data_IF_043564988509
#
_entry.id   IF_043564988509
#
_cell.length_a   1.000
_cell.length_b   1.000
_cell.length_c   1.000
_cell.angle_alpha   90.00
_cell.angle_beta   90.00
_cell.angle_gamma   90.00
#
_symmetry.space_group_name_H-M   'P 1'
#
loop_
_entity.id
_entity.type
_entity.pdbx_description
1 polymer ?
#
# COMPACT_ATOMS: atom_id res chain seq x y z
N UNK A 1 3.52 -3.70 13.58
CA UNK A 1 4.07 -3.86 12.40
C UNK A 1 5.32 -4.07 12.44
N UNK A 2 6.42 -4.45 11.69
CA UNK A 2 8.15 -4.57 12.45
C UNK A 2 8.94 -3.73 12.16
N UNK A 3 9.41 -3.38 13.26
CA UNK A 3 10.46 -1.70 13.06
C UNK A 3 11.10 -1.79 12.28
N UNK A 4 11.78 -2.96 11.61
CA UNK A 4 13.03 -3.37 10.57
C UNK A 4 12.85 -4.04 9.74
N UNK A 5 12.70 -3.97 8.36
CA UNK A 5 13.29 -5.22 7.11
C UNK A 5 13.91 -4.60 6.31
N UNK A 6 14.45 -6.30 6.26
CA UNK A 6 15.75 -5.71 5.45
C UNK A 6 16.12 -8.02 4.50
N UNK A 7 16.17 -7.64 3.51
CA UNK A 7 16.20 -6.52 2.04
C UNK A 7 14.25 -6.23 1.94
N UNK A 8 14.60 -4.88 1.32
CA UNK A 8 13.42 -4.45 1.43
C UNK A 8 13.17 -4.13 0.26
N UNK A 9 11.86 -4.49 -0.16
CA UNK A 9 10.84 -4.36 -1.55
C UNK A 9 9.63 -3.47 -1.02
N UNK A 10 9.45 -1.86 -1.99
CA UNK A 10 8.77 -0.69 -1.43
C UNK A 10 8.03 -0.57 -2.58
N UNK A 11 6.64 -0.64 -2.56
CA UNK A 11 5.44 -0.67 -3.50
C UNK A 11 4.95 1.30 -3.15
N UNK A 12 4.94 1.79 -4.22
CA UNK A 12 4.93 3.03 -3.51
C UNK A 12 3.03 3.61 -4.80
N UNK A 13 2.04 3.70 -3.79
CA UNK A 13 0.76 3.77 -4.15
C UNK A 13 -0.14 4.95 -3.93
N UNK A 14 -0.96 5.78 -5.09
CA UNK A 14 -1.50 6.77 -4.83
C UNK A 14 -2.92 6.80 -5.15
N UNK A 15 -3.13 5.36 -4.22
CA UNK A 15 -4.26 4.73 -4.25
C UNK A 15 -5.02 4.58 -2.88
N UNK A 16 -6.08 4.57 -2.58
CA UNK A 16 -6.77 4.32 -1.19
C UNK A 16 -6.80 3.01 -1.07
N UNK A 17 -6.70 2.35 0.01
CA UNK A 17 -7.00 1.10 0.88
C UNK A 17 -7.59 0.56 1.97
N UNK A 18 -9.19 1.37 1.20
CA UNK A 18 -10.32 1.50 2.28
C UNK A 18 -11.12 1.07 1.12
N UNK A 19 -12.06 0.09 1.98
CA UNK A 19 -13.46 -0.27 1.58
C UNK A 19 -14.07 0.33 0.52
N UNK A 20 -13.88 -0.31 -0.56
CA UNK A 20 -14.48 0.69 -1.63
C UNK A 20 -15.85 0.85 -1.57
N UNK A 21 -16.11 1.90 -1.86
CA UNK A 21 -17.97 2.16 -1.12
C UNK A 21 -18.31 2.31 -2.97
N UNK A 22 -19.56 1.68 -3.31
CA UNK A 22 -19.76 1.93 -4.22
C UNK A 22 -19.98 2.95 -5.20
N UNK A 23 -19.73 3.14 -6.65
CA UNK A 23 -19.58 4.86 -7.83
C UNK A 23 -21.09 4.98 -7.17
N UNK A 24 -21.01 6.48 -6.76
CA UNK A 24 -21.29 7.50 -7.00
C UNK A 24 -22.83 7.14 -7.96
N UNK A 25 -24.08 6.71 -7.62
CA UNK A 25 -24.82 6.64 -8.81
C UNK A 25 -25.82 4.98 -8.87
N UNK A 26 -24.70 4.44 -8.38
CA UNK A 26 -25.58 2.94 -8.22
C UNK A 26 -26.31 3.02 -6.73
N UNK A 27 -27.38 2.43 -7.54
CA UNK A 27 -28.40 2.35 -5.77
C UNK A 27 -28.72 0.96 -5.88
N UNK A 28 -28.64 0.07 -4.76
CA UNK A 28 -28.89 -0.94 -4.08
C UNK A 28 -29.43 -0.91 -4.07
N UNK A 29 -30.84 -1.61 -4.20
CA UNK A 29 -32.47 -1.77 -3.43
C UNK A 29 -32.17 -3.28 -2.57
N UNK A 30 -31.96 -2.99 -1.47
CA UNK A 30 -31.42 -4.54 -0.62
C UNK A 30 -32.84 -4.57 0.11
N UNK A 31 -33.68 -5.82 -0.02
CA UNK A 31 -34.98 -6.33 0.18
C UNK A 31 -34.67 -6.85 1.28
N UNK A 32 -33.63 -7.31 1.72
CA UNK A 32 -33.72 -8.34 2.78
C UNK A 32 -31.93 -8.08 3.19
N UNK A 33 -32.01 -8.28 4.95
CA UNK A 33 -30.96 -8.12 5.91
C UNK A 33 -29.56 -8.74 5.23
N UNK A 34 -29.89 -9.90 5.34
CA UNK A 34 -28.83 -11.27 4.72
C UNK A 34 -28.21 -10.28 3.63
N UNK A 35 -28.84 -10.26 2.19
CA UNK A 35 -27.78 -9.76 1.71
C UNK A 35 -27.12 -7.89 1.53
N UNK A 36 -27.27 -7.32 2.74
CA UNK A 36 -26.53 -6.00 3.12
C UNK A 36 -25.64 -6.82 3.53
N UNK A 37 -25.62 -7.70 4.55
CA UNK A 37 -24.32 -8.33 5.70
C UNK A 37 -23.42 -9.17 4.04
N UNK A 38 -23.89 -9.62 3.03
CA UNK A 38 -23.02 -9.98 2.39
C UNK A 38 -22.27 -9.01 1.56
N UNK A 39 -22.93 -8.11 0.92
CA UNK A 39 -22.21 -6.59 0.11
C UNK A 39 -21.33 -6.06 1.05
N UNK A 40 -21.42 -6.04 2.48
CA UNK A 40 -20.68 -5.61 3.25
C UNK A 40 -19.08 -6.55 3.62
N UNK A 41 -19.29 -7.82 3.39
CA UNK A 41 -18.11 -8.95 3.17
C UNK A 41 -17.71 -8.54 2.08
N UNK A 42 -18.22 -8.48 0.48
CA UNK A 42 -17.64 -8.68 -0.03
C UNK A 42 -16.61 -7.30 -0.92
N UNK A 43 -17.05 -6.03 -0.01
CA UNK A 43 -16.13 -4.53 -0.27
C UNK A 43 -14.99 -5.20 0.36
N UNK A 44 -15.21 -5.77 1.26
CA UNK A 44 -14.03 -6.47 2.77
C UNK A 44 -12.81 -6.89 2.25
N UNK A 45 -13.56 -7.86 1.13
CA UNK A 45 -12.92 -9.12 0.45
C UNK A 45 -12.23 -8.27 -1.22
N UNK A 46 -13.02 -7.71 -1.72
CA UNK A 46 -12.28 -7.16 -2.51
C UNK A 46 -10.85 -6.48 -1.94
N UNK A 47 -11.12 -5.64 -0.87
CA UNK A 47 -9.81 -5.01 -0.13
C UNK A 47 -8.69 -5.77 0.26
N UNK A 48 -8.79 -7.20 0.45
CA UNK A 48 -8.10 -7.97 1.04
C UNK A 48 -7.23 -8.93 -0.25
N UNK A 49 -8.27 -9.21 -1.06
CA UNK A 49 -7.69 -9.95 -2.18
C UNK A 49 -6.74 -9.08 -2.95
N UNK A 50 -6.96 -7.99 -3.02
CA UNK A 50 -5.91 -6.33 -3.29
C UNK A 50 -4.44 -5.93 -2.76
N UNK A 51 -4.82 -6.80 -1.22
CA UNK A 51 -3.33 -6.67 -0.45
C UNK A 51 -2.85 -7.82 -0.50
N UNK A 52 -3.56 -8.99 -0.58
CA UNK A 52 -2.78 -10.14 -1.00
C UNK A 52 -2.31 -10.01 -2.18
N UNK A 53 -2.26 -9.99 -2.90
CA UNK A 53 -1.69 -9.63 -4.67
C UNK A 53 -0.51 -8.56 -4.27
N UNK A 54 -0.55 -7.64 -3.23
CA UNK A 54 0.82 -6.86 -3.23
C UNK A 54 1.85 -7.73 -2.16
N UNK A 55 1.29 -8.24 -1.06
CA UNK A 55 1.65 -9.03 -0.57
C UNK A 55 2.78 -10.38 -1.52
N UNK A 56 1.78 -11.03 -2.38
CA UNK A 56 2.29 -11.97 -3.18
C UNK A 56 3.41 -11.32 -4.23
N UNK A 57 3.10 -10.40 -4.75
CA UNK A 57 4.62 -9.89 -5.75
C UNK A 57 5.74 -9.45 -4.33
N UNK A 58 5.44 -9.75 -3.56
CA UNK A 58 6.87 -9.60 -2.32
C UNK A 58 7.06 -8.58 -1.99
N UNK A 59 6.07 -7.25 -2.09
CA UNK A 59 6.23 -6.08 -1.36
C UNK A 59 6.06 -6.49 0.12
N UNK A 60 7.05 -5.34 0.77
CA UNK A 60 7.03 -5.52 2.17
C UNK A 60 7.01 -4.57 2.74
N UNK A 61 7.76 -3.28 2.23
CA UNK A 61 6.74 -1.94 2.86
C UNK A 61 6.14 -1.49 1.42
N UNK A 62 5.07 -0.69 2.32
CA UNK A 62 3.77 -0.23 1.22
C UNK A 62 4.20 1.29 2.17
N UNK A 63 4.34 2.33 0.70
CA UNK A 63 4.05 3.84 0.86
C UNK A 63 2.58 4.16 0.10
N UNK A 64 1.81 4.74 0.99
CA UNK A 64 0.48 4.98 0.44
C UNK A 64 0.31 6.37 0.51
N UNK A 65 -0.06 7.33 -0.33
CA UNK A 65 -0.36 8.82 -0.44
C UNK A 65 -1.14 9.27 0.41
N UNK A 66 -2.45 8.16 -0.02
CA UNK A 66 -3.48 8.58 0.56
C UNK A 66 -4.04 7.49 2.09
N UNK A 67 -5.15 7.45 2.17
CA UNK A 67 -5.59 6.59 3.22
C UNK A 67 -5.98 5.20 3.10
N UNK A 68 -5.31 4.67 4.73
CA UNK A 68 -5.59 2.85 4.96
C UNK A 68 -6.21 2.54 5.96
N UNK A 69 -7.29 2.19 5.62
CA UNK A 69 -8.76 1.41 6.74
C UNK A 69 -7.99 0.53 7.67
N UNK A 70 -8.25 0.60 8.85
CA UNK A 70 -7.64 0.05 10.42
C UNK A 70 -7.77 -1.66 10.14
N UNK A 71 -8.92 -2.20 9.15
CA UNK A 71 -9.11 -3.71 8.22
C UNK A 71 -7.79 -3.99 7.63
N UNK A 72 -7.34 -3.07 6.75
CA UNK A 72 -6.41 -2.89 5.88
C UNK A 72 -4.69 -3.11 6.64
N UNK A 73 -4.56 -2.56 7.59
CA UNK A 73 -3.63 -2.10 8.41
C UNK A 73 -3.66 -3.67 9.34
N UNK A 74 -4.59 -4.01 9.87
CA UNK A 74 -4.35 -5.50 10.58
C UNK A 74 -3.72 -6.61 9.85
N UNK A 75 -4.53 -6.23 8.17
CA UNK A 75 -3.47 -7.46 7.17
C UNK A 75 -1.94 -7.38 7.08
N UNK A 76 -1.54 -5.95 6.83
CA UNK A 76 0.12 -5.75 6.33
C UNK A 76 0.77 -6.27 7.97
N UNK A 77 0.02 -6.20 9.49
CA UNK A 77 0.27 -6.41 10.91
C UNK A 77 0.83 -7.97 10.53
N UNK A 78 -0.51 -8.81 9.90
CA UNK A 78 -0.21 -10.36 9.85
C UNK A 78 0.49 -10.51 8.93
N UNK A 79 1.00 -9.94 7.74
CA UNK A 79 1.82 -10.51 7.08
C UNK A 79 2.92 -10.05 7.00
N UNK A 80 3.52 -9.08 8.17
CA UNK A 80 4.70 -8.21 8.87
C UNK A 80 5.00 -7.40 7.65
N UNK A 81 4.06 -6.96 7.36
CA UNK A 81 4.90 -5.75 6.24
C UNK A 81 4.73 -4.87 7.04
N UNK A 82 5.41 -3.48 7.16
CA UNK A 82 5.34 -2.10 6.84
C UNK A 82 4.15 -1.61 6.08
N UNK A 83 3.21 -0.55 6.67
CA UNK A 83 2.68 -0.05 5.68
C UNK A 83 2.13 1.63 6.42
N UNK A 84 2.49 2.53 5.32
CA UNK A 84 2.65 4.20 5.74
C UNK A 84 1.37 4.78 5.04
N UNK A 85 0.81 4.97 5.79
CA UNK A 85 -0.24 6.16 5.05
C UNK A 85 -0.15 7.84 5.14
N UNK A 86 -0.69 8.16 4.48
CA UNK A 86 -0.71 9.82 4.14
C UNK A 86 1.12 10.07 3.98
N UNK A 87 1.24 9.70 3.09
CA UNK A 87 2.58 10.24 2.65
C UNK A 87 2.52 11.16 1.69
N UNK A 88 3.32 12.53 1.69
CA UNK A 88 3.34 13.43 0.56
C UNK A 88 3.65 13.06 -0.62
N UNK A 89 2.46 13.89 -1.63
CA UNK A 89 3.03 12.89 -3.09
C UNK A 89 4.90 13.50 -3.35
N UNK A 90 5.23 14.83 -2.93
CA UNK A 90 6.36 14.95 -3.29
C UNK A 90 7.45 13.59 -2.92
N UNK A 91 7.22 13.54 -1.63
CA UNK A 91 8.33 12.88 -1.00
C UNK A 91 8.09 10.90 -1.83
N UNK A 92 6.83 10.81 -2.09
CA UNK A 92 6.42 9.24 -2.69
C UNK A 92 7.07 9.36 -3.92
N UNK A 93 7.22 10.28 -4.46
CA UNK A 93 7.81 10.66 -6.05
C UNK A 93 9.53 10.90 -5.92
N UNK A 94 9.96 11.04 -4.58
CA UNK A 94 11.68 10.90 -4.40
C UNK A 94 12.09 9.88 -4.15
N UNK A 95 11.07 8.74 -3.02
CA UNK A 95 11.01 7.27 -3.01
C UNK A 95 11.30 6.64 -4.41
N UNK A 96 10.10 6.53 -4.50
CA UNK A 96 9.97 6.07 -6.42
C UNK A 96 10.87 6.24 -6.92
N UNK A 97 11.79 7.36 -6.98
CA UNK A 97 13.05 7.77 -7.75
C UNK A 97 14.34 7.01 -7.77
N UNK A 98 14.40 7.26 -5.88
CA UNK A 98 15.67 6.30 -4.99
C UNK A 98 15.70 5.10 -5.50
N UNK A 99 14.57 4.39 -5.15
CA UNK A 99 14.23 2.92 -5.14
C UNK A 99 13.76 2.23 -6.19
N UNK A 100 13.71 3.17 -7.28
CA UNK A 100 12.99 2.58 -8.50
C UNK A 100 11.81 1.92 -8.59
N UNK A 101 11.22 2.73 -8.18
CA UNK A 101 9.53 1.98 -7.88
C UNK A 101 8.85 2.82 -9.10
N UNK A 102 7.47 2.62 -9.19
CA UNK A 102 7.19 3.14 -10.07
C UNK A 102 5.89 3.53 -8.88
N UNK A 103 5.26 4.53 -9.11
CA UNK A 103 3.95 5.26 -8.62
C UNK A 103 3.04 4.23 -9.58
N UNK A 104 2.13 4.18 -8.68
CA UNK A 104 1.08 2.95 -9.36
C UNK A 104 -0.40 3.77 -8.61
N UNK A 105 -1.38 4.61 -9.63
CA UNK A 105 -2.29 5.24 -9.44
C UNK A 105 -3.59 4.73 -9.62
N UNK A 106 -3.65 3.25 -10.31
CA UNK A 106 -4.56 2.04 -10.59
C UNK A 106 -3.76 0.78 -10.70
N UNK A 107 -4.36 -0.09 -9.84
CA UNK A 107 -3.94 -1.54 -10.07
C UNK A 107 -5.10 -2.28 -11.27
N UNK A 108 -5.58 -1.57 -12.00
CA UNK A 108 -6.20 -2.29 -13.43
C UNK A 108 -5.10 -2.09 -14.54
N UNK A 109 -4.56 -3.51 -14.93
CA UNK A 109 -3.97 -3.26 -15.97
C UNK A 109 -4.73 -3.65 -17.42
N UNK A 110 -3.68 -3.78 -18.51
CA UNK A 110 -4.70 -3.07 -20.00
C UNK A 110 -5.46 -4.22 -19.95
N UNK A 111 -5.80 -5.27 -19.16
CA UNK A 111 -6.86 -6.56 -19.81
C UNK A 111 -7.43 -6.88 -18.64
N UNK A 112 -7.84 -5.48 -17.38
CA UNK A 112 -8.70 -5.62 -16.67
C UNK A 112 -8.71 -6.12 -15.47
N UNK A 113 -7.63 -6.95 -15.13
CA UNK A 113 -6.95 -7.68 -14.25
C UNK A 113 -6.42 -6.86 -13.28
N UNK A 114 -6.70 -7.23 -11.91
CA UNK A 114 -5.84 -6.39 -11.14
C UNK A 114 -4.72 -7.19 -10.52
N UNK A 115 -3.80 -6.82 -11.12
CA UNK A 115 -2.46 -7.61 -11.11
C UNK A 115 -1.55 -6.54 -10.40
N UNK A 116 -0.61 -6.94 -9.53
CA UNK A 116 0.35 -6.09 -9.18
C UNK A 116 1.70 -6.93 -9.69
N UNK A 117 2.54 -6.31 -10.71
CA UNK A 117 3.90 -6.71 -10.95
C UNK A 117 4.97 -6.80 -9.84
N UNK A 118 6.02 -7.34 -9.91
CA UNK A 118 6.70 -7.44 -8.72
C UNK A 118 8.27 -6.32 -9.39
N UNK A 119 7.88 -5.87 -10.77
CA UNK A 119 8.59 -5.09 -11.87
C UNK A 119 8.42 -3.47 -10.64
N UNK A 120 7.11 -3.25 -10.51
CA UNK A 120 6.65 -1.76 -9.91
C UNK A 120 7.25 -1.97 -8.57
N UNK A 121 8.15 -2.74 -8.09
CA UNK A 121 8.36 -2.80 -6.46
C UNK A 121 10.16 -1.65 -6.89
N UNK A 122 10.34 -1.14 -5.54
CA UNK A 122 11.41 -0.54 -5.28
C UNK A 122 11.92 -1.49 -4.71
N UNK A 123 13.36 -1.39 -4.48
CA UNK A 123 14.34 -1.88 -3.90
C UNK A 123 15.30 -1.00 -2.99
N UNK A 124 15.25 -1.45 -1.92
CA UNK A 124 16.02 -1.10 -0.85
C UNK A 124 16.84 -1.82 0.16
N UNK A 125 18.80 -1.93 0.48
CA UNK A 125 18.82 -3.15 1.07
C UNK A 125 18.37 -2.88 2.74
N UNK A 126 17.85 -2.02 3.28
CA UNK A 126 16.60 -1.67 4.90
C UNK A 126 15.75 -0.70 4.45
N UNK A 127 14.72 -0.80 5.58
CA UNK A 127 13.66 0.20 5.97
C UNK A 127 13.75 0.08 7.73
N UNK A 128 13.83 0.84 8.38
CA UNK A 128 13.43 1.29 9.35
C UNK A 128 12.74 2.07 9.99
N UNK A 129 11.85 1.94 11.35
CA UNK A 129 11.56 3.07 11.45
C UNK A 129 11.91 3.30 13.00
N UNK A 130 12.72 4.74 12.38
CA UNK A 130 13.54 5.00 14.01
C UNK A 130 12.49 6.14 14.82
N UNK A 131 12.83 6.07 15.69
CA UNK A 131 12.19 7.38 16.67
C UNK A 131 13.32 8.76 16.81
N UNK A 132 13.23 9.73 16.13
CA UNK A 132 13.93 10.99 16.01
C UNK A 132 12.91 11.74 17.12
N UNK A 133 13.72 12.61 18.27
CA UNK A 133 12.75 13.00 19.25
C UNK A 133 11.37 12.76 19.75
N UNK A 134 10.70 13.19 19.08
CA UNK A 134 9.03 13.43 19.31
C UNK A 134 8.20 12.27 18.45
N UNK A 135 8.94 12.32 16.96
CA UNK A 135 7.89 11.88 15.52
C UNK A 135 8.99 10.37 15.57
N UNK A 136 7.91 9.44 14.88
CA UNK A 136 8.82 8.46 14.42
C UNK A 136 9.08 8.67 12.97
N UNK A 137 9.91 8.34 12.61
CA UNK A 137 10.41 8.16 11.11
C UNK A 137 10.71 7.44 10.31
N UNK A 138 10.24 6.79 9.22
CA UNK A 138 10.49 5.69 8.33
C UNK A 138 11.89 5.92 7.41
N UNK A 139 12.88 6.04 8.02
CA UNK A 139 14.15 6.03 7.15
C UNK A 139 14.10 4.47 5.80
N UNK A 140 14.70 5.03 5.27
CA UNK A 140 14.71 3.74 4.16
C UNK A 140 16.42 4.15 3.08
N UNK A 141 16.96 3.04 3.79
CA UNK A 141 18.64 3.26 3.54
C UNK A 141 18.81 1.97 2.97
N UNK A 142 20.07 2.18 1.66
CA UNK A 142 20.52 1.39 0.74
C UNK A 142 19.91 1.63 -0.43
N UNK A 143 19.14 2.44 -0.82
CA UNK A 143 18.29 2.22 -2.32
C UNK A 143 19.44 2.35 -3.56
N UNK A 144 19.04 1.88 -4.69
CA UNK A 144 19.46 1.78 -6.20
C UNK A 144 20.36 2.97 -6.07
N UNK A 145 19.66 4.36 -6.40
CA UNK A 145 20.31 5.46 -6.92
C UNK A 145 20.56 6.22 -5.47
N UNK A 146 21.38 6.49 -5.30
CA UNK A 146 22.20 7.44 -4.16
C UNK A 146 22.08 8.81 -4.44
N UNK A 147 21.64 9.49 -5.56
CA UNK A 147 21.21 10.83 -5.42
C UNK A 147 20.13 11.12 -5.23
N UNK A 148 19.19 10.62 -4.52
CA UNK A 148 17.61 11.17 -3.99
C UNK A 148 18.20 11.00 -2.25
N UNK A 149 18.70 11.83 -1.65
CA UNK A 149 18.46 12.24 -0.41
C UNK A 149 17.66 13.95 -0.41
N UNK A 150 16.65 13.02 0.91
CA UNK A 150 15.47 14.10 1.34
C UNK A 150 15.98 14.68 3.08
N UNK A 151 15.72 15.48 2.75
CA UNK A 151 16.17 16.50 3.97
C UNK A 151 15.74 16.82 4.92
#
# INVERSE_FOLDING_TARGET
MPLKVAPARIACLDLNLQKTKMQMGVQVLVTDPRELEKIRQREADVTKELIEKLLKAGANVVLTSKRIDNMALKYFVEAGAIAVRRVCKEDLRHVAKATGATVVSTFADMEGEETFDSTLLGHANEVVEERIADDDVIMIKGTKNTSALTH
#
